data_IF_447619824779
#
_entry.id   IF_447619824779
#
_cell.length_a   1.000
_cell.length_b   1.000
_cell.length_c   1.000
_cell.angle_alpha   90.00
_cell.angle_beta   90.00
_cell.angle_gamma   90.00
#
_symmetry.space_group_name_H-M   'P 1'
#
loop_
_entity.id
_entity.type
_entity.pdbx_description
1 polymer ?
#
# COMPACT_ATOMS: atom_id res chain seq x y z
N UNK A 1 0.36 -13.38 -13.95
CA UNK A 1 -1.01 -12.71 -13.96
C UNK A 1 -1.98 -13.39 -13.44
N UNK A 2 -2.20 -15.10 -13.46
CA UNK A 2 -2.77 -15.76 -13.31
C UNK A 2 -3.40 -16.01 -11.88
N UNK A 3 -1.66 -15.70 -11.06
CA UNK A 3 -1.86 -16.17 -9.97
C UNK A 3 -2.52 -14.67 -8.41
N UNK A 4 -3.01 -14.06 -9.29
CA UNK A 4 -3.39 -12.99 -8.93
C UNK A 4 -4.80 -12.71 -9.23
N UNK A 5 -5.53 -13.41 -9.87
CA UNK A 5 -6.77 -12.95 -10.36
C UNK A 5 -8.17 -12.68 -9.62
N UNK A 6 -8.20 -13.63 -8.60
CA UNK A 6 -8.91 -13.36 -7.43
C UNK A 6 -8.80 -12.08 -7.01
N UNK A 7 -7.79 -11.63 -6.65
CA UNK A 7 -7.76 -10.28 -6.15
C UNK A 7 -7.71 -9.49 -7.01
N UNK A 8 -7.97 -9.27 -8.00
CA UNK A 8 -8.10 -8.23 -9.21
C UNK A 8 -9.52 -8.60 -9.65
N UNK A 9 -10.46 -9.53 -9.26
CA UNK A 9 -11.57 -9.34 -10.11
C UNK A 9 -12.43 -9.07 -8.69
N UNK A 10 -11.95 -9.07 -7.18
CA UNK A 10 -13.06 -8.95 -6.13
C UNK A 10 -13.57 -7.75 -5.83
N UNK A 11 -13.56 -6.52 -7.19
CA UNK A 11 -14.90 -5.98 -7.14
C UNK A 11 -15.72 -5.99 -7.57
N UNK A 12 -15.94 -7.29 -8.65
CA UNK A 12 -17.42 -7.90 -9.25
C UNK A 12 -18.57 -8.29 -7.89
N UNK A 13 -17.64 -8.87 -6.86
CA UNK A 13 -17.95 -9.40 -5.49
C UNK A 13 -18.34 -8.44 -4.60
N UNK A 14 -17.62 -8.10 -4.81
CA UNK A 14 -17.22 -6.55 -3.45
C UNK A 14 -17.04 -5.30 -3.81
N UNK A 15 -18.71 -4.56 -3.59
CA UNK A 15 -18.70 -3.30 -4.15
C UNK A 15 -17.56 -2.21 -3.36
N UNK A 16 -17.33 -2.42 -2.02
CA UNK A 16 -16.33 -2.03 -1.21
C UNK A 16 -15.40 -1.71 -2.11
N UNK A 17 -14.79 -2.66 -3.12
CA UNK A 17 -13.24 -2.52 -4.03
C UNK A 17 -13.73 -1.86 -4.92
N UNK A 18 -13.01 -0.82 -4.90
CA UNK A 18 -13.05 0.18 -6.95
C UNK A 18 -12.40 -0.97 -7.32
N UNK A 19 -13.12 -0.82 -8.72
CA UNK A 19 -13.00 -1.11 -9.87
C UNK A 19 -11.41 -1.22 -10.72
N UNK A 20 -11.08 0.37 -10.09
CA UNK A 20 -9.97 0.95 -10.58
C UNK A 20 -8.63 0.80 -9.96
N UNK A 21 -6.98 1.00 -10.54
CA UNK A 21 -6.32 0.75 -9.59
C UNK A 21 -5.60 2.41 -8.90
N UNK A 22 -6.84 3.39 -9.23
CA UNK A 22 -5.80 4.89 -8.78
C UNK A 22 -5.73 4.64 -7.59
N UNK A 23 -6.18 3.95 -6.61
CA UNK A 23 -5.49 4.54 -5.00
C UNK A 23 -3.81 4.56 -5.15
N UNK A 24 -3.81 2.87 -5.77
CA UNK A 24 -2.21 2.31 -5.69
C UNK A 24 -1.48 3.56 -6.21
N UNK A 25 -1.87 3.94 -7.70
CA UNK A 25 -1.21 4.65 -8.73
C UNK A 25 -1.12 5.97 -7.60
N UNK A 26 -2.24 6.45 -7.00
CA UNK A 26 -1.80 7.93 -6.41
C UNK A 26 -0.88 7.32 -5.24
N UNK A 27 -0.63 6.61 -4.80
CA UNK A 27 -0.01 6.64 -3.39
C UNK A 27 1.65 6.13 -4.40
N UNK A 28 1.78 6.31 -5.42
CA UNK A 28 3.01 6.18 -6.17
C UNK A 28 3.54 7.37 -6.51
N UNK A 29 2.57 8.24 -6.79
CA UNK A 29 2.88 9.71 -7.70
C UNK A 29 3.56 10.75 -6.63
N UNK A 30 3.62 10.50 -5.27
CA UNK A 30 4.06 11.31 -4.55
C UNK A 30 5.87 10.87 -4.67
N UNK A 31 6.02 10.06 -4.58
CA UNK A 31 7.52 9.56 -4.71
C UNK A 31 8.21 9.65 -6.22
N UNK A 32 7.21 9.29 -7.27
CA UNK A 32 7.64 9.66 -8.32
C UNK A 32 8.02 11.42 -8.82
N UNK A 33 7.23 12.20 -8.47
CA UNK A 33 7.30 13.53 -8.62
C UNK A 33 8.13 14.25 -7.79
N UNK A 34 8.55 13.80 -6.55
CA UNK A 34 9.94 13.93 -5.79
C UNK A 34 11.04 13.44 -6.54
N UNK A 35 11.07 12.39 -7.18
CA UNK A 35 12.31 11.69 -8.06
C UNK A 35 12.35 13.04 -9.86
N UNK A 36 11.01 13.17 -9.49
CA UNK A 36 11.34 14.09 -11.10
C UNK A 36 11.62 15.59 -10.66
N UNK A 37 11.52 16.25 -9.22
CA UNK A 37 11.29 17.39 -8.96
C UNK A 37 12.58 17.97 -8.17
N UNK A 38 12.97 17.20 -7.58
CA UNK A 38 14.59 17.17 -6.72
C UNK A 38 15.56 15.79 -7.22
N UNK A 39 15.46 15.24 -8.40
CA UNK A 39 16.17 14.59 -8.42
C UNK A 39 16.52 13.13 -6.86
N UNK A 40 16.28 13.60 -5.90
CA UNK A 40 16.34 12.67 -4.62
C UNK A 40 15.70 11.97 -4.17
N UNK A 41 16.08 10.70 -4.56
CA UNK A 41 16.20 9.94 -3.56
C UNK A 41 17.45 9.20 -3.56
N UNK A 42 18.72 9.57 -2.61
CA UNK A 42 19.96 9.25 -2.43
C UNK A 42 20.67 7.75 -2.76
N UNK A 43 19.17 7.05 -2.99
CA UNK A 43 20.03 5.68 -3.41
C UNK A 43 18.69 5.35 -3.67
N UNK A 44 18.76 4.20 -4.36
CA UNK A 44 17.33 2.79 -4.80
C UNK A 44 16.84 2.21 -3.46
N UNK A 45 17.56 1.86 -2.43
CA UNK A 45 17.44 1.91 -0.99
C UNK A 45 16.74 2.59 0.10
N UNK A 46 17.00 3.82 -0.68
CA UNK A 46 16.54 4.89 0.13
C UNK A 46 14.90 4.70 0.08
N UNK A 47 14.87 4.96 -1.44
CA UNK A 47 13.58 4.78 -2.22
C UNK A 47 12.87 3.48 -2.02
N UNK A 48 13.38 2.20 -1.59
CA UNK A 48 12.79 1.22 -1.65
C UNK A 48 12.31 0.85 -0.25
N UNK A 49 12.86 1.65 0.95
CA UNK A 49 12.53 2.09 2.12
C UNK A 49 11.31 2.43 2.76
N UNK A 50 10.80 3.62 1.61
CA UNK A 50 9.94 5.03 1.71
C UNK A 50 9.20 4.08 1.08
N UNK A 51 9.04 3.37 0.15
CA UNK A 51 8.06 2.53 -0.63
C UNK A 51 7.57 1.47 0.41
N UNK A 52 8.01 0.74 1.28
CA UNK A 52 7.88 -0.23 2.30
C UNK A 52 6.97 0.17 3.54
N UNK A 53 7.96 1.42 3.85
CA UNK A 53 6.74 2.38 4.78
C UNK A 53 5.62 2.66 4.42
N UNK A 54 5.29 3.46 3.09
CA UNK A 54 4.12 4.44 2.69
C UNK A 54 3.28 3.12 2.24
N UNK A 55 3.20 1.96 1.71
CA UNK A 55 2.44 0.77 1.36
C UNK A 55 1.99 0.64 2.17
N UNK A 56 2.72 0.08 3.42
CA UNK A 56 2.12 0.00 4.75
C UNK A 56 0.80 0.65 4.94
N UNK A 57 1.33 1.46 5.73
CA UNK A 57 0.27 2.94 6.02
C UNK A 57 -0.89 3.04 4.64
N UNK A 58 -0.84 2.84 3.44
CA UNK A 58 -1.76 3.10 2.70
C UNK A 58 -2.76 2.05 2.70
N UNK A 59 -2.23 0.64 2.84
CA UNK A 59 -2.90 -0.83 2.71
C UNK A 59 -3.64 -0.79 4.00
N UNK A 60 -2.97 -0.59 5.33
CA UNK A 60 -3.77 -0.21 6.38
C UNK A 60 -4.94 0.75 6.95
N UNK A 61 -4.45 2.27 6.01
CA UNK A 61 -5.49 3.37 5.79
C UNK A 61 -7.13 2.58 4.98
N UNK A 62 -6.63 1.76 3.79
CA UNK A 62 -7.77 1.49 2.60
C UNK A 62 -8.13 0.04 3.83
N UNK A 63 -8.33 -0.39 4.86
CA UNK A 63 -8.75 -1.58 5.80
C UNK A 63 -9.26 -0.86 7.02
N UNK A 64 -9.44 0.65 6.69
CA UNK A 64 -10.03 1.80 7.68
C UNK A 64 -8.96 1.64 9.36
N UNK A 65 -8.03 1.34 9.06
CA UNK A 65 -6.97 0.95 10.58
C UNK A 65 -6.49 3.13 9.79
N UNK A 66 -6.59 3.29 11.55
CA UNK A 66 -5.60 4.80 11.59
C UNK A 66 -3.78 4.73 11.41
N UNK A 67 -3.44 5.71 10.40
CA UNK A 67 -2.21 5.41 10.20
C UNK A 67 -1.29 5.44 12.05
N UNK A 68 -1.68 6.10 12.55
CA UNK A 68 -0.97 6.31 13.96
C UNK A 68 -1.20 4.78 14.98
N UNK A 69 -2.32 4.47 14.45
CA UNK A 69 -2.58 2.61 15.36
C UNK A 69 -1.90 1.80 14.46
N UNK A 70 -1.49 1.56 13.01
CA UNK A 70 -0.99 1.02 12.41
C UNK A 70 0.56 0.79 12.80
N UNK A 71 1.30 2.16 12.88
CA UNK A 71 2.37 2.61 13.38
C UNK A 71 2.86 1.96 14.68
N UNK A 72 2.36 2.30 15.69
CA UNK A 72 2.17 1.98 17.27
C UNK A 72 2.39 0.14 17.18
N UNK A 73 1.15 -0.88 16.50
CA UNK A 73 1.37 -2.09 16.53
C UNK A 73 2.46 -2.98 15.40
N UNK A 74 3.14 -2.14 14.92
CA UNK A 74 4.31 -2.67 14.29
C UNK A 74 5.17 -2.14 14.98
N UNK A 75 5.29 -1.09 15.60
CA UNK A 75 6.63 -1.08 16.77
C UNK A 75 6.57 -1.78 17.62
N UNK A 76 4.86 -2.26 18.32
CA UNK A 76 5.16 -3.10 19.45
C UNK A 76 5.42 -4.60 19.10
N UNK A 77 5.68 -4.76 17.81
CA UNK A 77 5.84 -6.21 17.64
C UNK A 77 4.67 -7.10 16.83
N UNK A 78 3.61 -6.06 16.55
CA UNK A 78 2.45 -6.69 16.26
C UNK A 78 1.53 -5.90 14.83
N UNK A 79 2.20 -6.02 14.01
CA UNK A 79 1.61 -5.07 12.71
C UNK A 79 0.55 -5.48 12.40
N UNK A 80 -0.47 -4.80 11.70
CA UNK A 80 -1.39 -5.58 11.07
C UNK A 80 -1.44 -6.20 9.99
N UNK A 81 -1.69 -7.31 9.60
CA UNK A 81 -1.74 -7.92 8.83
C UNK A 81 -3.23 -8.17 7.76
N UNK A 82 -3.20 -7.65 6.70
CA UNK A 82 -4.62 -8.52 5.92
C UNK A 82 -4.44 -9.95 6.00
N UNK A 83 -5.89 -10.27 6.59
CA UNK A 83 -6.11 -11.89 6.46
C UNK A 83 -5.59 -12.47 4.89
N UNK A 84 -5.29 -13.14 4.23
CA UNK A 84 -5.36 -13.61 3.73
C UNK A 84 -6.72 -14.33 3.03
N UNK A 85 -7.66 -14.31 1.71
CA UNK A 85 -7.83 -14.79 1.08
C UNK A 85 -8.18 -15.88 1.67
N UNK A 86 -8.47 -16.89 1.79
CA UNK A 86 -8.45 -18.72 1.91
C UNK A 86 -9.45 -18.07 0.53
N UNK A 87 -8.88 -19.89 -0.38
CA UNK A 87 -9.47 -19.92 -1.89
C UNK A 87 -10.62 -20.98 -1.47
#
# INVERSE_FOLDING_TARGET
MKDKAEQVWTFTRNLAVPWTNNSSEQALKGPKRHQAVSGYWHTMATLSRYCRVHSYLVTAKGHGIRAIDAIHAALAGRPWLPTPVTA
#
